data_IF_617762107738
#
_entry.id   IF_617762107738
#
_cell.length_a   1.000
_cell.length_b   1.000
_cell.length_c   1.000
_cell.angle_alpha   90.00
_cell.angle_beta   90.00
_cell.angle_gamma   90.00
#
_symmetry.space_group_name_H-M   'P 1'
#
loop_
_entity.id
_entity.type
_entity.pdbx_description
1 polymer ?
#
# COMPACT_ATOMS: atom_id res chain seq x y z
N UNK A 1 22.00 9.70 -7.20
CA UNK A 1 20.54 10.60 -6.90
C UNK A 1 19.82 9.76 -7.56
N UNK A 2 19.39 9.74 -8.47
CA UNK A 2 17.86 9.27 -9.68
C UNK A 2 17.94 7.39 -8.97
N UNK A 3 19.05 7.06 -8.90
CA UNK A 3 19.37 5.63 -8.77
C UNK A 3 18.70 5.54 -7.04
N UNK A 4 19.38 5.81 -6.63
CA UNK A 4 18.53 5.83 -5.27
C UNK A 4 17.20 6.15 -4.80
N UNK A 5 16.23 7.64 -5.23
CA UNK A 5 14.73 7.84 -5.44
C UNK A 5 14.08 6.91 -6.13
N UNK A 6 14.75 6.08 -7.36
CA UNK A 6 13.88 4.77 -8.09
C UNK A 6 14.11 3.17 -7.01
N UNK A 7 15.16 3.30 -6.42
CA UNK A 7 15.32 2.11 -5.61
C UNK A 7 14.38 2.65 -3.85
N UNK A 8 14.38 3.39 -3.58
CA UNK A 8 13.16 3.85 -2.65
C UNK A 8 11.97 3.86 -2.68
N UNK A 9 11.96 3.97 -4.23
CA UNK A 9 10.66 4.33 -4.89
C UNK A 9 10.09 2.86 -4.83
N UNK A 10 10.50 1.97 -5.36
CA UNK A 10 10.53 0.43 -5.67
C UNK A 10 9.84 0.14 -4.06
N UNK A 11 11.08 0.15 -3.35
CA UNK A 11 10.66 -0.66 -1.95
C UNK A 11 9.92 0.05 -1.49
N UNK A 12 9.11 1.25 -1.20
CA UNK A 12 8.32 1.95 -0.64
C UNK A 12 6.36 1.25 -1.52
N UNK A 13 6.87 1.27 -2.57
CA UNK A 13 5.55 0.47 -3.19
C UNK A 13 5.26 -0.84 -3.32
N UNK A 14 6.48 -1.75 -3.24
CA UNK A 14 6.59 -3.12 -2.82
C UNK A 14 6.21 -3.43 -1.18
N UNK A 15 6.66 -2.31 -0.39
CA UNK A 15 6.18 -2.54 0.98
C UNK A 15 4.22 -2.05 1.20
N UNK A 16 4.00 -1.14 0.69
CA UNK A 16 2.49 -1.02 0.45
C UNK A 16 1.62 -1.78 -0.48
N UNK A 17 2.06 -2.31 -1.29
CA UNK A 17 1.54 -3.75 -2.06
C UNK A 17 1.10 -4.50 -1.14
N UNK A 18 2.59 -4.97 -0.71
CA UNK A 18 2.28 -6.07 0.44
C UNK A 18 1.47 -6.22 1.45
N UNK A 19 1.62 -4.95 2.16
CA UNK A 19 1.01 -4.95 3.19
C UNK A 19 -0.81 -4.89 2.96
N UNK A 20 -1.07 -3.99 1.61
CA UNK A 20 -2.73 -3.95 0.73
C UNK A 20 -2.89 -5.18 0.65
N UNK A 21 -1.99 -5.95 0.28
CA UNK A 21 -2.84 -7.67 0.17
C UNK A 21 -3.16 -8.78 1.22
N UNK A 22 -1.77 -8.41 2.15
CA UNK A 22 -2.08 -8.69 3.12
C UNK A 22 -2.94 -8.70 4.09
N UNK A 23 -3.32 -7.47 4.38
CA UNK A 23 -4.45 -6.54 5.42
C UNK A 23 -5.88 -7.58 4.54
N UNK A 24 -6.07 -7.02 3.59
CA UNK A 24 -6.99 -7.96 2.67
C UNK A 24 -7.39 -9.47 3.09
N UNK A 25 -6.45 -9.95 3.21
CA UNK A 25 -6.45 -11.44 3.05
C UNK A 25 -6.79 -11.76 4.71
N UNK A 26 -6.04 -11.19 5.89
CA UNK A 26 -6.31 -11.12 7.42
C UNK A 26 -7.47 -10.90 7.73
N UNK A 27 -7.98 -9.68 6.89
CA UNK A 27 -9.35 -9.22 7.16
C UNK A 27 -10.17 -9.31 6.04
N UNK A 28 -10.78 -10.05 5.86
CA UNK A 28 -11.45 -10.84 4.73
C UNK A 28 -12.66 -10.75 4.69
N UNK A 29 -13.57 -10.52 5.75
CA UNK A 29 -14.86 -10.26 5.84
C UNK A 29 -14.80 -8.55 5.89
N UNK A 30 -14.45 -7.84 6.00
CA UNK A 30 -13.98 -6.63 5.91
C UNK A 30 -13.86 -6.27 5.11
N UNK A 31 -12.88 -6.86 3.96
CA UNK A 31 -12.40 -6.55 2.60
C UNK A 31 -13.79 -6.64 1.77
N UNK A 32 -14.78 -7.98 2.10
CA UNK A 32 -15.60 -8.33 1.40
C UNK A 32 -16.57 -7.17 1.46
N UNK A 33 -16.91 -6.63 2.40
CA UNK A 33 -18.10 -6.09 3.15
C UNK A 33 -17.71 -4.53 2.23
N UNK A 34 -16.01 -3.96 2.36
CA UNK A 34 -16.15 -2.70 1.51
C UNK A 34 -16.11 -2.71 0.53
N UNK A 35 -15.94 -3.93 -0.35
CA UNK A 35 -16.38 -4.29 -1.70
C UNK A 35 -17.69 -4.08 -1.84
N UNK A 36 -18.60 -4.92 -1.35
CA UNK A 36 -20.21 -4.67 -1.83
C UNK A 36 -20.32 -2.94 -1.55
N UNK A 37 -19.53 -2.22 -1.21
CA UNK A 37 -19.79 -0.83 -0.61
C UNK A 37 -19.63 0.05 -2.56
N UNK A 38 -19.26 -1.10 -3.51
CA UNK A 38 -18.91 -0.55 -4.86
C UNK A 38 -20.07 -0.75 -5.60
N UNK A 39 -20.65 -1.52 -5.43
CA UNK A 39 -21.61 -2.17 -6.41
C UNK A 39 -21.00 -2.53 -7.81
N UNK A 40 -20.38 -3.65 -7.27
CA UNK A 40 -19.51 -3.95 -8.65
C UNK A 40 -20.30 -5.72 -9.71
N UNK A 41 -21.34 -5.47 -8.92
CA UNK A 41 -22.40 -6.60 -9.76
C UNK A 41 -21.57 -7.95 -10.07
N UNK A 42 -21.71 -8.15 -11.17
CA UNK A 42 -20.83 -9.72 -11.49
C UNK A 42 -19.23 -9.75 -11.38
N UNK A 43 -19.17 -8.64 -11.17
CA UNK A 43 -17.38 -8.02 -11.03
C UNK A 43 -17.02 -8.57 -9.60
N UNK A 44 -18.12 -8.56 -8.87
CA UNK A 44 -17.51 -8.20 -7.28
C UNK A 44 -16.45 -9.75 -6.71
N UNK A 45 -17.25 -10.56 -6.77
CA UNK A 45 -16.80 -11.70 -7.09
C UNK A 45 -15.27 -12.47 -7.22
N UNK A 46 -15.17 -12.04 -8.66
CA UNK A 46 -13.38 -11.60 -9.05
C UNK A 46 -12.84 -10.67 -8.72
N UNK A 47 -13.74 -9.81 -8.18
CA UNK A 47 -12.36 -8.32 -7.62
C UNK A 47 -11.73 -8.98 -6.19
N UNK A 48 -12.78 -9.49 -5.56
CA UNK A 48 -12.45 -10.08 -4.10
C UNK A 48 -11.36 -10.84 -4.30
N UNK A 49 -11.15 -11.64 -4.83
CA UNK A 49 -10.10 -12.51 -5.14
C UNK A 49 -9.27 -12.07 -5.83
N UNK A 50 -9.31 -11.30 -6.97
CA UNK A 50 -7.94 -11.04 -8.19
C UNK A 50 -7.47 -9.49 -7.49
N UNK A 51 -8.06 -8.74 -7.08
CA UNK A 51 -7.54 -7.82 -6.18
C UNK A 51 -6.74 -7.34 -4.84
N UNK A 52 -6.43 -8.68 -4.05
CA UNK A 52 -5.69 -9.20 -2.90
C UNK A 52 -4.52 -9.36 -3.35
N UNK A 53 -4.56 -11.01 -4.38
CA UNK A 53 -3.52 -11.52 -5.41
C UNK A 53 -2.98 -10.76 -6.53
N UNK A 54 -3.34 -9.89 -6.98
CA UNK A 54 -2.88 -8.65 -8.04
C UNK A 54 -1.70 -7.63 -7.11
N UNK A 55 -1.84 -7.25 -6.00
CA UNK A 55 -1.91 -6.68 -5.14
C UNK A 55 -0.13 -7.53 -4.32
N UNK A 56 -0.15 -8.15 -4.20
CA UNK A 56 0.75 -9.37 -3.78
C UNK A 56 1.52 -9.60 -5.00
N UNK A 57 1.25 -9.87 -5.42
CA UNK A 57 2.03 -10.60 -6.91
C UNK A 57 2.72 -8.55 -7.71
N UNK A 58 2.42 -7.62 -7.06
CA UNK A 58 2.96 -6.43 -7.72
C UNK A 58 4.18 -6.25 -6.50
N UNK A 59 3.92 -7.23 -5.31
CA UNK A 59 4.97 -7.13 -4.30
C UNK A 59 6.39 -8.03 -4.88
N UNK A 60 5.25 -9.10 -4.68
CA UNK A 60 6.27 -10.06 -5.49
C UNK A 60 7.63 -9.82 -6.76
N UNK A 61 7.07 -9.38 -7.69
CA UNK A 61 7.36 -8.75 -8.64
C UNK A 61 8.59 -7.71 -8.53
N UNK A 62 8.29 -6.71 -7.32
CA UNK A 62 9.04 -5.97 -7.18
C UNK A 62 10.28 -6.59 -6.45
N UNK A 63 9.98 -7.53 -5.17
CA UNK A 63 10.96 -8.10 -4.48
C UNK A 63 11.96 -9.13 -5.23
N UNK A 64 11.37 -9.83 -6.42
CA UNK A 64 11.68 -10.88 -7.12
C UNK A 64 13.04 -10.40 -8.24
N UNK A 65 13.19 -8.38 -8.20
CA UNK A 65 13.87 -8.02 -9.23
C UNK A 65 12.92 -7.26 -10.50
N UNK A 66 11.93 -7.77 -10.81
CA UNK A 66 10.91 -7.66 -12.35
C UNK A 66 10.12 -5.98 -11.52
N UNK A 67 10.92 -5.13 -11.33
CA UNK A 67 10.58 -3.89 -10.27
C UNK A 67 9.77 -3.27 -11.62
N UNK A 68 9.89 -3.22 -12.53
CA UNK A 68 9.04 -2.41 -13.93
C UNK A 68 7.76 -3.01 -14.00
N UNK A 69 7.55 -4.38 -14.44
CA UNK A 69 6.50 -5.22 -14.18
C UNK A 69 5.34 -5.02 -12.97
N UNK A 70 6.33 -4.61 -11.86
CA UNK A 70 5.68 -4.81 -10.66
C UNK A 70 5.00 -3.40 -10.05
N UNK A 71 5.54 -2.61 -10.61
CA UNK A 71 5.48 -1.01 -10.89
C UNK A 71 4.06 -1.07 -12.01
N UNK A 72 4.38 -1.41 -13.60
CA UNK A 72 3.50 -0.82 -14.37
C UNK A 72 1.65 -1.30 -13.78
N UNK A 73 2.02 -3.19 -13.17
CA UNK A 73 0.84 -3.81 -12.23
C UNK A 73 0.22 -2.90 -11.00
N UNK A 74 1.13 -1.67 -10.25
CA UNK A 74 1.02 -1.29 -9.16
C UNK A 74 -0.26 -0.46 -9.83
N UNK A 75 0.08 0.82 -10.91
CA UNK A 75 -0.13 1.64 -11.48
C UNK A 75 -1.68 1.30 -12.19
N UNK A 76 -1.56 -0.06 -13.17
CA UNK A 76 -2.69 -0.46 -13.29
C UNK A 76 -3.90 -1.10 -12.10
N UNK A 77 -3.44 -1.22 -11.18
CA UNK A 77 -4.09 -1.37 -9.84
C UNK A 77 -4.67 -0.32 -9.10
N UNK A 78 -3.88 0.82 -9.05
CA UNK A 78 -4.40 2.61 -8.61
C UNK A 78 -4.97 3.08 -9.84
N UNK A 79 -4.92 2.70 -10.82
CA UNK A 79 -5.89 3.54 -12.24
C UNK A 79 -7.34 2.40 -11.85
N UNK A 80 -7.56 1.14 -11.89
CA UNK A 80 -8.93 0.36 -11.67
C UNK A 80 -9.49 1.31 -10.76
N UNK A 81 -8.84 1.25 -9.31
CA UNK A 81 -9.50 1.39 -8.24
C UNK A 81 -9.81 3.08 -8.09
N UNK A 82 -9.00 3.87 -8.82
CA UNK A 82 -9.30 5.19 -9.01
C UNK A 82 -10.54 5.18 -9.95
N UNK A 83 -10.86 4.37 -11.13
CA UNK A 83 -11.83 4.60 -11.89
C UNK A 83 -13.05 4.14 -10.86
N UNK A 84 -13.02 2.73 -9.88
CA UNK A 84 -14.08 2.37 -9.15
C UNK A 84 -14.55 3.08 -8.59
N UNK A 85 -13.39 3.85 -7.43
CA UNK A 85 -14.26 5.19 -6.65
C UNK A 85 -14.87 6.16 -7.61
N UNK A 86 -14.21 6.84 -8.65
CA UNK A 86 -15.34 8.05 -8.97
C UNK A 86 -16.36 6.93 -9.97
N UNK A 87 -16.63 5.81 -10.20
CA UNK A 87 -17.95 5.22 -10.83
C UNK A 87 -18.63 5.17 -9.50
N UNK A 88 -18.57 4.84 -8.12
CA UNK A 88 -19.09 4.50 -7.44
C UNK A 88 -19.46 6.02 -6.50
N UNK A 89 -18.93 7.03 -6.44
CA UNK A 89 -19.30 8.07 -5.85
C UNK A 89 -19.99 8.63 -6.74
N UNK A 90 -20.47 8.59 -7.85
CA UNK A 90 -21.70 9.04 -8.82
C UNK A 90 -23.06 8.72 -8.33
N UNK A 91 -23.21 7.03 -7.91
CA UNK A 91 -24.27 6.41 -7.29
C UNK A 91 -24.43 6.30 -5.69
N UNK A 92 -23.40 6.66 -5.15
CA UNK A 92 -22.85 6.36 -3.67
C UNK A 92 -22.54 7.79 -3.07
N UNK A 93 -22.43 8.87 -3.56
CA UNK A 93 -22.13 10.08 -2.98
C UNK A 93 -20.33 10.07 -2.91
N UNK A 94 -20.33 11.26 -1.86
CA UNK A 94 -18.42 11.20 -1.75
C UNK A 94 -17.84 10.94 -0.71
N UNK A 95 -18.54 9.55 0.18
CA UNK A 95 -17.95 9.07 1.14
C UNK A 95 -18.34 8.15 0.86
N UNK A 96 -17.23 7.27 0.71
CA UNK A 96 -16.78 5.60 0.10
C UNK A 96 -16.32 4.76 1.48
N UNK A 97 -16.52 3.61 1.31
CA UNK A 97 -15.52 2.78 2.12
C UNK A 97 -14.56 2.43 1.80
N UNK A 98 -13.46 2.52 2.78
CA UNK A 98 -11.75 2.38 1.78
C UNK A 98 -11.45 1.05 2.51
N UNK A 99 -11.40 0.43 1.48
CA UNK A 99 -10.92 -1.36 1.42
C UNK A 99 -9.23 -1.87 1.53
N UNK A 100 -8.61 -0.26 1.34
CA UNK A 100 -7.27 -0.39 0.63
C UNK A 100 -6.04 -1.37 2.22
N UNK A 101 -6.82 -1.12 3.22
CA UNK A 101 -6.04 -1.82 4.21
C UNK A 101 -6.68 -2.69 5.26
N UNK A 102 -7.48 -3.36 4.32
CA UNK A 102 -8.38 -4.52 5.10
C UNK A 102 -9.65 -3.23 5.90
N UNK A 103 -9.71 -2.49 5.68
CA UNK A 103 -10.92 -1.21 6.42
C UNK A 103 -11.90 -1.67 6.10
N UNK A 104 -12.92 -0.65 6.84
CA UNK A 104 -14.40 -0.46 6.52
C UNK A 104 -14.50 1.17 6.79
N UNK A 105 -13.41 2.09 7.22
CA UNK A 105 -13.62 3.15 7.14
C UNK A 105 -14.13 3.94 6.36
N UNK A 106 -15.21 4.66 6.31
CA UNK A 106 -15.35 5.37 5.40
C UNK A 106 -14.79 6.78 4.73
N UNK A 107 -14.19 7.05 4.03
CA UNK A 107 -13.19 8.34 3.19
C UNK A 107 -14.12 8.56 2.21
N UNK A 108 -13.22 10.56 2.54
CA UNK A 108 -13.96 11.29 1.15
C UNK A 108 -13.27 10.35 0.13
N UNK A 109 -13.34 10.58 -1.21
CA UNK A 109 -13.27 9.78 -2.12
C UNK A 109 -11.94 10.92 -2.87
N UNK A 110 -12.09 12.11 -2.67
CA UNK A 110 -10.66 13.18 -3.20
C UNK A 110 -9.49 12.50 -2.73
N UNK A 111 -9.64 12.11 -0.92
CA UNK A 111 -8.43 11.62 0.04
C UNK A 111 -8.15 9.97 -0.78
N UNK A 112 -9.00 9.54 -1.36
CA UNK A 112 -8.90 7.89 -2.13
C UNK A 112 -8.27 8.50 -3.36
N UNK A 113 -8.45 9.30 -3.77
CA UNK A 113 -7.76 10.13 -5.15
C UNK A 113 -6.55 10.57 -5.02
N UNK A 114 -6.36 11.26 -4.02
CA UNK A 114 -5.08 11.71 -3.83
C UNK A 114 -3.75 10.92 -3.26
N UNK A 115 -4.15 10.18 -2.59
CA UNK A 115 -3.00 9.20 -2.05
C UNK A 115 -2.82 7.90 -2.81
N UNK A 116 -4.01 7.82 -4.20
CA UNK A 116 -3.65 6.79 -5.62
C UNK A 116 -2.81 7.69 -6.14
N UNK A 117 -3.09 8.74 -6.69
CA UNK A 117 -2.27 9.71 -7.55
C UNK A 117 -0.78 10.41 -6.87
N UNK A 118 -1.07 9.99 -5.58
CA UNK A 118 0.74 9.71 -5.04
C UNK A 118 1.73 8.96 -5.45
N UNK A 119 0.61 7.81 -4.89
CA UNK A 119 1.31 6.40 -5.20
C UNK A 119 1.60 6.16 -6.97
N UNK A 120 0.90 6.68 -7.69
CA UNK A 120 0.87 6.42 -8.97
C UNK A 120 2.12 7.67 -9.68
N UNK A 121 2.38 8.47 -9.12
CA UNK A 121 3.35 9.85 -9.36
C UNK A 121 5.22 9.13 -8.97
N UNK A 122 4.88 8.17 -7.26
CA UNK A 122 6.18 7.52 -6.98
C UNK A 122 6.63 6.46 -8.22
N UNK A 123 5.19 5.76 -8.51
CA UNK A 123 5.94 4.75 -9.54
C UNK A 123 6.16 5.31 -10.51
N UNK A 124 5.90 6.22 -11.45
CA UNK A 124 6.54 6.90 -12.65
C UNK A 124 8.11 6.44 -12.96
N UNK A 125 9.20 6.90 -11.76
CA UNK A 125 10.15 6.84 -12.36
C UNK A 125 10.87 5.38 -12.60
N UNK A 126 10.13 4.56 -11.66
CA UNK A 126 10.29 2.96 -11.42
C UNK A 126 9.84 2.32 -12.73
N UNK A 127 8.60 3.02 -13.78
CA UNK A 127 8.42 2.63 -14.55
C UNK A 127 8.91 2.73 -15.97
N UNK A 128 9.91 3.93 -15.90
CA UNK A 128 10.61 4.73 -17.23
C UNK A 128 11.60 4.14 -16.97
N UNK A 129 12.58 4.18 -15.50
CA UNK A 129 13.45 3.76 -15.52
C UNK A 129 14.07 2.07 -16.29
N UNK A 130 14.83 2.20 -17.35
CA UNK A 130 14.92 1.06 -18.42
C UNK A 130 15.84 0.08 -17.44
N UNK A 131 16.38 -0.06 -15.89
CA UNK A 131 16.95 -1.19 -15.06
C UNK A 131 16.03 -1.73 -14.41
N UNK A 132 15.77 -2.74 -14.28
CA UNK A 132 15.38 -3.70 -13.24
C UNK A 132 16.03 -3.54 -12.14
N UNK A 133 15.73 -3.42 -11.07
CA UNK A 133 16.31 -3.37 -9.71
C UNK A 133 16.02 -4.84 -8.83
N UNK A 134 17.05 -5.28 -8.70
CA UNK A 134 16.82 -6.81 -7.80
C UNK A 134 17.18 -6.06 -6.51
N UNK A 135 15.96 -5.71 -5.50
CA UNK A 135 15.51 -5.44 -4.62
C UNK A 135 16.30 -6.80 -3.21
N UNK A 136 15.97 -8.03 -3.70
CA UNK A 136 16.67 -8.85 -2.73
C UNK A 136 17.96 -9.05 -3.12
N UNK A 137 18.40 -8.97 -4.26
CA UNK A 137 20.08 -8.40 -4.29
C UNK A 137 20.47 -7.85 -3.44
N UNK A 138 20.09 -6.41 -3.25
CA UNK A 138 20.34 -5.53 -2.21
C UNK A 138 19.88 -5.60 -1.23
N UNK A 139 19.19 -6.95 -0.41
CA UNK A 139 19.11 -7.68 1.10
C UNK A 139 19.98 -8.35 1.10
N UNK A 140 20.97 -8.75 0.21
CA UNK A 140 21.95 -9.70 -0.07
C UNK A 140 23.27 -9.48 1.13
N UNK A 141 23.34 -10.83 2.23
CA UNK A 141 23.69 -10.83 3.61
C UNK A 141 24.69 -9.78 4.15
N UNK A 142 24.74 -8.52 4.94
CA UNK A 142 24.89 -7.47 5.67
C UNK A 142 25.92 -8.46 5.87
N UNK A 143 27.58 -7.41 5.86
CA UNK A 143 28.32 -7.82 5.89
C UNK A 143 28.35 -7.47 7.47
N UNK A 144 29.15 -8.03 8.69
CA UNK A 144 28.66 -8.06 9.82
C UNK A 144 29.10 -6.91 10.69
N UNK A 145 29.90 -5.64 9.79
CA UNK A 145 29.71 -3.94 10.54
C UNK A 145 28.13 -3.46 10.25
N UNK A 146 26.98 -4.16 9.55
CA UNK A 146 26.28 -2.95 8.80
C UNK A 146 24.87 -3.76 10.03
N UNK A 147 24.75 -4.93 10.36
CA UNK A 147 24.07 -5.54 11.73
C UNK A 147 23.77 -4.05 12.59
N UNK A 148 24.61 -3.81 13.33
CA UNK A 148 24.50 -2.69 14.50
C UNK A 148 23.81 -1.65 14.11
N UNK A 149 23.94 -0.97 13.07
CA UNK A 149 23.76 0.34 12.24
C UNK A 149 21.99 -0.15 12.06
N UNK A 150 21.68 -1.13 11.52
CA UNK A 150 20.30 -1.30 11.35
C UNK A 150 19.15 -2.17 12.22
N UNK A 151 19.75 -2.70 13.48
CA UNK A 151 18.96 -3.12 14.51
C UNK A 151 19.02 -1.67 15.05
N UNK A 152 19.78 -0.81 15.17
CA UNK A 152 19.47 0.63 16.01
C UNK A 152 18.46 1.36 15.12
N UNK A 153 18.29 1.48 14.17
CA UNK A 153 17.16 1.95 13.37
C UNK A 153 15.95 1.33 13.79
N UNK A 154 15.77 -0.04 13.69
CA UNK A 154 14.74 -1.15 13.78
C UNK A 154 14.42 -0.71 15.25
N UNK A 155 15.25 -0.81 15.86
CA UNK A 155 14.89 -0.25 17.36
C UNK A 155 14.45 1.28 17.91
N UNK A 156 14.75 2.04 17.00
CA UNK A 156 14.50 3.62 17.07
C UNK A 156 12.77 3.89 16.61
N UNK A 157 12.74 2.97 15.52
CA UNK A 157 11.19 3.16 14.74
C UNK A 157 10.30 2.80 15.57
N UNK A 158 10.87 1.33 16.16
CA UNK A 158 9.60 1.08 17.59
C UNK A 158 9.40 1.36 18.82
N UNK A 159 10.56 2.75 18.68
CA UNK A 159 10.29 3.42 20.07
C UNK A 159 9.76 4.56 19.76
N UNK A 160 9.92 5.34 18.50
CA UNK A 160 9.21 6.11 18.38
C UNK A 160 7.23 5.48 18.05
N UNK A 161 7.10 4.64 17.80
CA UNK A 161 5.72 4.33 17.18
C UNK A 161 5.02 4.30 18.60
N UNK A 162 6.25 3.43 19.34
CA UNK A 162 5.36 3.06 20.79
C UNK A 162 5.44 4.09 21.53
N UNK A 163 6.23 5.59 21.74
CA UNK A 163 5.59 6.60 22.59
C UNK A 163 4.47 7.57 21.76
N UNK A 164 4.54 7.45 20.28
CA UNK A 164 3.04 8.14 19.63
C UNK A 164 2.09 7.64 20.31
N UNK A 165 2.03 6.12 20.47
CA UNK A 165 0.94 5.37 20.69
C UNK A 165 0.78 5.84 22.05
N UNK A 166 1.52 5.95 23.10
CA UNK A 166 1.45 6.43 24.50
C UNK A 166 0.98 7.71 24.75
N UNK A 167 1.28 8.59 24.07
CA UNK A 167 0.90 10.02 23.82
C UNK A 167 -0.59 10.16 23.30
N UNK A 168 -0.96 9.11 22.36
CA UNK A 168 -1.90 9.01 21.34
C UNK A 168 -3.22 8.99 22.75
N UNK A 169 -2.92 8.13 23.27
CA UNK A 169 -3.78 7.26 24.67
C UNK A 169 -3.86 8.19 25.23
N UNK A 170 -3.14 9.42 25.94
CA UNK A 170 -2.89 10.27 27.04
C UNK A 170 -4.13 11.45 26.69
N UNK A 171 -4.03 11.49 25.15
CA UNK A 171 -5.29 12.84 24.30
C UNK A 171 -6.71 12.21 24.74
N UNK A 172 -6.52 10.86 24.29
CA UNK A 172 -8.14 10.13 24.41
C UNK A 172 -8.69 9.91 25.70
N UNK A 173 -7.35 10.32 26.46
CA UNK A 173 -8.47 9.73 27.74
C UNK A 173 -8.36 10.56 28.73
N UNK A 174 -8.72 12.01 28.66
CA UNK A 174 -8.51 13.05 29.16
C UNK A 174 -10.46 13.47 28.95
N UNK A 175 -10.89 13.30 28.51
CA UNK A 175 -12.12 13.68 27.99
C UNK A 175 -13.60 13.01 28.86
N UNK A 176 -13.41 11.80 29.99
CA UNK A 176 -14.13 11.59 31.00
C UNK A 176 -14.04 11.81 32.35
N UNK A 177 -13.20 12.96 32.61
CA UNK A 177 -13.14 13.68 33.91
C UNK A 177 -13.59 15.24 34.00
#
# INVERSE_FOLDING_TARGET
>A
MAATLEHLAALLLGLTFAWAGAAKLVRWREWRSALGGYGLGATEAPAAVGVPAAELMAAGLIASGSTRSGAALTMALLAGFSLTVVRARSSRGDRLPCGCFGGTSERDYRTMLARNALLAVLAVPVVTAGADIDLLAAVSVPSGAEIVPAGLAVAGLGLAAWTLRRAAGYLTGGEER
#
